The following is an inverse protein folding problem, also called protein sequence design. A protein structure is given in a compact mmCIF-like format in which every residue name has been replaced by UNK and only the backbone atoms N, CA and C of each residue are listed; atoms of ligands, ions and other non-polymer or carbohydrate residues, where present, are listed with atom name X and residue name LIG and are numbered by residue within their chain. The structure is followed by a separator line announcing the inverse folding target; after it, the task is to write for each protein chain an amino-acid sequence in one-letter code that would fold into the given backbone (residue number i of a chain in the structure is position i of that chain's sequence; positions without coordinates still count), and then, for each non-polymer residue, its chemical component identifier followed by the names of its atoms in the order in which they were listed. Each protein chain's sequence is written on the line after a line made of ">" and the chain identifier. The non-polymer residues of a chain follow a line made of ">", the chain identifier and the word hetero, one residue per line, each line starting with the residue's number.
data_IF_965990141523
#
_entry.id   IF_965990141523
#
_cell.length_a   1.000
_cell.length_b   1.000
_cell.length_c   1.000
_cell.angle_alpha   90.00
_cell.angle_beta   90.00
_cell.angle_gamma   90.00
#
_symmetry.space_group_name_H-M   'P 1'
#
loop_
_entity.id
_entity.type
_entity.pdbx_description
1 polymer ?
#
# COMPACT_ATOMS: atom_id res chain seq x y z
N UNK A 1 57.75 -22.91 19.08
CA UNK A 1 56.28 -22.38 19.94
C UNK A 1 56.38 -23.88 20.99
N UNK A 2 56.60 -23.15 22.18
CA UNK A 2 56.57 -24.05 23.51
C UNK A 2 54.92 -24.87 23.35
N UNK A 3 54.75 -25.76 24.07
CA UNK A 3 53.66 -26.48 24.01
C UNK A 3 52.66 -25.74 25.25
N UNK A 4 53.31 -25.82 26.62
CA UNK A 4 52.95 -24.78 27.36
C UNK A 4 52.99 -23.56 27.36
N UNK A 5 53.34 -22.61 26.61
CA UNK A 5 53.05 -21.36 26.55
C UNK A 5 51.24 -20.92 25.72
N UNK A 6 50.54 -21.86 24.90
CA UNK A 6 49.70 -21.97 24.27
C UNK A 6 48.44 -22.82 25.15
N UNK A 7 48.72 -23.61 26.03
CA UNK A 7 48.02 -23.73 27.44
C UNK A 7 47.71 -22.76 27.93
N UNK A 8 48.70 -21.89 29.04
CA UNK A 8 48.60 -21.23 29.56
C UNK A 8 47.97 -19.63 28.89
N UNK A 9 48.70 -19.55 27.36
CA UNK A 9 47.22 -18.49 26.77
C UNK A 9 45.69 -18.27 26.95
N UNK A 10 45.63 -19.82 26.45
CA UNK A 10 44.41 -20.52 26.44
C UNK A 10 43.54 -20.25 27.68
N UNK A 11 44.08 -21.05 28.93
CA UNK A 11 43.44 -20.90 30.04
C UNK A 11 43.19 -19.07 30.46
N UNK A 12 44.29 -17.61 30.01
CA UNK A 12 44.00 -16.69 30.09
C UNK A 12 43.05 -16.01 29.57
N UNK A 13 42.83 -16.77 28.06
CA UNK A 13 41.79 -16.53 27.61
C UNK A 13 40.35 -16.47 28.07
N UNK A 14 39.98 -17.84 28.31
CA UNK A 14 38.88 -18.25 29.18
C UNK A 14 38.93 -17.46 30.91
N UNK A 15 39.92 -17.22 31.44
CA UNK A 15 39.25 -16.52 32.46
C UNK A 15 39.22 -14.94 32.35
N UNK A 16 39.78 -14.63 31.25
CA UNK A 16 39.30 -13.00 30.99
C UNK A 16 38.15 -13.44 30.22
N UNK A 17 37.12 -13.87 29.39
CA UNK A 17 35.90 -14.11 28.97
C UNK A 17 35.10 -14.23 29.96
N UNK A 18 35.65 -14.73 31.00
CA UNK A 18 34.49 -15.06 32.34
C UNK A 18 34.47 -13.93 33.35
N UNK A 19 35.22 -13.60 33.24
CA UNK A 19 35.87 -11.95 33.95
C UNK A 19 34.53 -11.04 33.14
N UNK A 20 34.65 -11.26 31.93
CA UNK A 20 34.13 -9.78 31.10
C UNK A 20 31.88 -10.65 31.46
N UNK A 21 32.23 -11.93 31.44
CA UNK A 21 30.76 -12.00 31.62
C UNK A 21 29.92 -11.69 32.41
N UNK A 22 30.85 -11.99 34.02
CA UNK A 22 30.71 -11.60 34.79
C UNK A 22 30.09 -10.57 35.39
N UNK A 23 31.32 -9.62 34.96
CA UNK A 23 31.05 -8.11 35.03
C UNK A 23 29.96 -7.27 33.91
N UNK A 24 29.45 -8.08 33.01
CA UNK A 24 28.67 -7.83 32.04
C UNK A 24 27.11 -7.90 32.73
N UNK A 25 27.19 -9.29 33.27
CA UNK A 25 25.51 -9.73 34.28
C UNK A 25 25.55 -9.27 34.90
N UNK A 26 26.64 -8.62 35.91
CA UNK A 26 26.63 -7.29 37.02
C UNK A 26 25.92 -6.26 36.72
N UNK A 27 26.01 -5.53 35.89
CA UNK A 27 25.36 -4.34 35.10
C UNK A 27 24.40 -4.72 34.28
N UNK A 28 23.91 -5.73 33.58
CA UNK A 28 23.22 -5.59 32.83
C UNK A 28 22.80 -6.29 33.15
N UNK A 29 22.11 -7.68 33.94
CA UNK A 29 21.70 -8.50 33.84
C UNK A 29 22.04 -9.92 33.20
N UNK A 30 21.53 -10.94 33.42
CA UNK A 30 21.79 -12.39 32.83
C UNK A 30 21.58 -11.96 31.54
N UNK A 31 22.34 -12.51 30.62
CA UNK A 31 22.12 -12.72 28.65
C UNK A 31 21.26 -13.63 28.95
N UNK A 32 19.66 -13.97 29.16
CA UNK A 32 19.55 -15.10 28.52
C UNK A 32 19.05 -15.49 27.13
N UNK A 33 20.29 -16.42 26.53
CA UNK A 33 20.08 -16.34 25.01
C UNK A 33 19.29 -17.38 24.91
N UNK A 34 18.63 -18.22 25.43
CA UNK A 34 17.22 -19.47 25.26
C UNK A 34 15.91 -18.47 25.37
N UNK A 35 15.93 -17.35 24.76
CA UNK A 35 14.44 -17.09 24.44
C UNK A 35 14.32 -17.31 23.15
N UNK A 36 14.14 -18.27 22.59
CA UNK A 36 13.61 -18.82 21.37
C UNK A 36 12.46 -17.25 21.04
N UNK A 37 12.65 -16.51 20.13
CA UNK A 37 11.86 -15.44 19.77
C UNK A 37 10.56 -16.59 19.41
N UNK A 38 9.11 -16.69 20.00
CA UNK A 38 7.87 -16.64 19.79
C UNK A 38 7.81 -15.36 19.40
N UNK A 39 8.07 -15.47 17.25
CA UNK A 39 7.24 -14.80 16.18
C UNK A 39 5.88 -14.73 16.88
N UNK A 40 5.58 -14.02 17.54
CA UNK A 40 3.54 -13.49 16.99
C UNK A 40 3.79 -13.61 16.12
N UNK A 41 2.92 -14.38 15.32
CA UNK A 41 2.26 -14.68 14.12
C UNK A 41 0.86 -13.04 13.92
N UNK A 42 1.74 -12.00 13.43
CA UNK A 42 0.97 -11.20 13.30
C UNK A 42 -0.32 -11.03 11.88
N UNK A 43 -0.98 -11.44 12.33
CA UNK A 43 -2.38 -11.65 11.15
C UNK A 43 -2.24 -9.61 10.88
N UNK A 44 -2.09 -9.58 9.24
CA UNK A 44 -2.01 -8.44 9.18
C UNK A 44 -2.96 -8.16 7.79
N UNK A 45 -4.23 -7.89 8.09
CA UNK A 45 -5.38 -7.51 6.54
C UNK A 45 -4.92 -6.81 5.98
N UNK A 46 -5.16 -7.31 4.35
CA UNK A 46 -4.50 -6.67 3.11
C UNK A 46 -5.26 -5.16 3.42
N UNK A 47 -4.59 -4.15 2.73
CA UNK A 47 -5.15 -2.56 2.35
C UNK A 47 -6.30 -3.06 1.40
N UNK A 48 -7.06 -2.21 1.85
CA UNK A 48 -8.87 -2.36 1.30
C UNK A 48 -9.12 -0.80 1.14
N UNK A 49 -8.63 0.14 -0.19
CA UNK A 49 -9.17 1.04 -0.72
C UNK A 49 -10.37 1.24 -1.32
N UNK A 50 -11.35 2.22 -0.92
CA UNK A 50 -12.67 2.45 -1.14
C UNK A 50 -12.80 3.28 -2.40
N UNK A 51 -13.41 3.46 -3.23
CA UNK A 51 -13.68 4.63 -4.24
C UNK A 51 -14.68 5.60 -3.69
N UNK A 52 -14.67 6.90 -3.21
CA UNK A 52 -15.70 8.07 -3.08
C UNK A 52 -17.33 7.91 -4.04
N UNK A 53 -18.12 7.36 -3.32
CA UNK A 53 -19.14 7.76 -4.27
C UNK A 53 -19.53 8.73 -5.20
N UNK A 54 -18.57 10.12 -4.42
CA UNK A 54 -18.51 11.31 -5.06
C UNK A 54 -17.62 11.44 -6.52
N UNK A 55 -16.53 10.87 -6.48
CA UNK A 55 -15.55 10.16 -7.69
C UNK A 55 -16.85 9.21 -8.90
N UNK A 56 -17.49 8.96 -8.12
CA UNK A 56 -18.09 8.04 -9.12
C UNK A 56 -19.27 9.00 -9.86
N UNK A 57 -20.26 9.58 -9.36
CA UNK A 57 -21.06 11.22 -9.73
C UNK A 57 -20.25 12.06 -10.83
N UNK A 58 -19.17 12.40 -10.19
CA UNK A 58 -18.30 12.79 -11.41
C UNK A 58 -17.98 12.10 -12.65
N UNK A 59 -17.61 11.23 -12.48
CA UNK A 59 -17.54 10.37 -14.09
C UNK A 59 -18.67 10.42 -14.41
N UNK A 60 -20.09 9.85 -13.86
CA UNK A 60 -21.24 9.92 -14.57
C UNK A 60 -21.55 11.80 -15.29
N UNK A 61 -20.90 12.82 -14.69
CA UNK A 61 -21.53 13.59 -15.52
C UNK A 61 -20.45 14.40 -16.56
N UNK A 62 -19.63 13.30 -16.60
CA UNK A 62 -19.06 13.84 -17.93
C UNK A 62 -19.34 12.91 -18.99
N UNK A 63 -19.90 12.06 -18.92
CA UNK A 63 -21.01 11.80 -19.95
C UNK A 63 -19.85 10.46 -21.14
N UNK A 64 -18.50 10.02 -20.42
CA UNK A 64 -17.79 9.39 -20.96
C UNK A 64 -18.08 7.95 -21.93
N UNK A 65 -17.42 8.52 -23.16
CA UNK A 65 -18.10 7.01 -24.11
C UNK A 65 -17.76 5.84 -23.38
N UNK A 66 -18.51 4.76 -23.58
CA UNK A 66 -18.20 3.71 -23.07
C UNK A 66 -17.22 3.09 -22.81
N UNK A 67 -15.84 3.18 -24.40
CA UNK A 67 -15.04 2.52 -24.23
C UNK A 67 -14.01 3.59 -22.89
N UNK A 68 -14.06 4.53 -22.86
CA UNK A 68 -13.71 5.75 -22.36
C UNK A 68 -13.60 5.06 -20.40
N UNK A 69 -14.99 4.80 -20.36
CA UNK A 69 -15.13 4.40 -19.13
C UNK A 69 -14.72 2.77 -18.75
N UNK A 70 -14.49 1.92 -19.68
CA UNK A 70 -13.96 1.03 -19.61
C UNK A 70 -12.22 1.11 -19.36
N UNK A 71 -11.77 1.85 -19.98
CA UNK A 71 -10.18 2.14 -19.73
C UNK A 71 -10.54 2.68 -18.29
N UNK A 72 -11.13 3.99 -17.99
CA UNK A 72 -10.75 4.36 -16.63
C UNK A 72 -10.96 3.61 -15.53
N UNK A 73 -11.95 2.31 -15.41
CA UNK A 73 -12.32 1.45 -14.64
C UNK A 73 -11.41 0.54 -14.59
N UNK A 74 -10.41 0.12 -15.59
CA UNK A 74 -9.32 -0.39 -15.86
C UNK A 74 -8.22 0.07 -15.07
N UNK A 75 -7.94 1.63 -15.26
CA UNK A 75 -6.80 2.34 -14.79
C UNK A 75 -7.44 2.43 -12.97
N UNK A 76 -8.29 2.68 -12.62
CA UNK A 76 -8.71 2.85 -11.35
C UNK A 76 -8.35 1.25 -10.73
N UNK A 77 -8.56 0.46 -11.13
CA UNK A 77 -8.46 -1.07 -10.46
C UNK A 77 -6.75 -1.12 -10.46
N UNK A 78 -6.17 -0.88 -11.21
CA UNK A 78 -4.41 -0.75 -11.28
C UNK A 78 -4.16 -0.16 -10.47
N UNK A 79 -4.74 1.24 -10.20
CA UNK A 79 -4.26 2.25 -9.15
C UNK A 79 -4.41 1.94 -7.96
N UNK A 80 -5.35 0.82 -7.52
CA UNK A 80 -5.89 -0.03 -6.30
C UNK A 80 -4.86 -0.84 -6.23
N UNK A 81 -4.75 -1.65 -7.38
CA UNK A 81 -3.70 -2.83 -6.62
C UNK A 81 -2.02 -2.20 -6.51
N UNK A 82 -2.26 -1.17 -7.37
CA UNK A 82 -0.39 -0.73 -7.01
C UNK A 82 -0.77 0.13 -5.58
N UNK A 83 -1.38 0.32 -4.97
CA UNK A 83 -1.60 0.54 -3.32
C UNK A 83 -1.59 -0.13 -2.80
N UNK A 84 -2.16 -1.38 -2.78
CA UNK A 84 -2.39 -2.38 -1.82
C UNK A 84 -1.03 -3.56 -2.23
N UNK A 85 -0.54 -3.42 -3.04
CA UNK A 85 1.21 -4.34 -3.15
C UNK A 85 2.16 -3.23 -2.38
N UNK A 86 2.10 -1.63 -2.77
CA UNK A 86 3.13 -0.70 -1.84
C UNK A 86 3.21 -1.09 -0.45
N UNK A 87 1.52 -1.50 -0.24
CA UNK A 87 1.61 -1.61 1.15
C UNK A 87 1.67 -2.81 2.23
N UNK A 88 2.10 -3.98 0.93
CA UNK A 88 2.34 -5.67 1.66
C UNK A 88 3.80 -5.15 1.16
N UNK A 89 4.22 -4.76 0.26
CA UNK A 89 6.15 -4.14 0.30
C UNK A 89 6.07 -3.79 1.75
N UNK A 90 5.64 -2.21 1.64
CA UNK A 90 6.22 -1.91 3.08
C UNK A 90 6.20 -2.24 4.52
N UNK A 91 4.21 -3.21 4.71
CA UNK A 91 4.60 -3.86 5.85
C UNK A 91 5.63 -5.12 6.09
N UNK A 92 5.67 -5.88 5.01
CA UNK A 92 6.63 -6.77 4.97
C UNK A 92 8.23 -6.37 4.96
N UNK A 93 8.46 -5.18 4.28
CA UNK A 93 10.09 -4.67 4.80
C UNK A 93 10.24 -4.42 6.08
N UNK A 94 9.16 -3.93 6.85
CA UNK A 94 8.94 -3.48 8.39
C UNK A 94 9.22 -4.53 9.07
N UNK A 95 8.41 -5.44 9.07
CA UNK A 95 8.19 -7.20 9.79
C UNK A 95 9.78 -7.26 9.60
N UNK A 96 10.56 -7.86 8.68
CA UNK A 96 11.62 -7.91 8.52
C UNK A 96 12.83 -7.57 9.16
N UNK A 97 12.96 -5.91 9.23
CA UNK A 97 13.85 -4.84 9.36
C UNK A 97 13.72 -4.77 10.79
N UNK A 98 12.33 -4.75 11.74
CA UNK A 98 12.21 -4.29 12.90
C UNK A 98 13.08 -4.88 14.43
N UNK A 99 14.10 -4.56 14.77
CA UNK A 99 14.21 -4.40 15.86
C UNK A 99 13.37 -5.22 16.89
N UNK A 100 13.55 -6.32 17.62
CA UNK A 100 12.77 -6.86 18.61
C UNK A 100 12.06 -6.14 19.75
N UNK A 101 12.59 -4.79 20.19
CA UNK A 101 12.06 -3.79 21.12
C UNK A 101 10.77 -3.14 20.37
N UNK A 102 10.86 -2.81 19.01
CA UNK A 102 9.94 -2.31 18.21
C UNK A 102 8.21 -3.23 17.56
N UNK A 103 8.61 -4.76 18.13
CA UNK A 103 8.03 -5.05 17.59
C UNK A 103 6.33 -4.73 18.29
N UNK A 104 6.24 -4.78 19.52
CA UNK A 104 5.06 -4.02 20.52
C UNK A 104 4.79 -3.14 19.51
N UNK A 105 5.21 -2.07 19.34
CA UNK A 105 4.51 -1.23 18.21
C UNK A 105 4.19 -1.32 17.07
N UNK A 106 5.03 -2.40 16.17
CA UNK A 106 4.55 -2.94 15.16
C UNK A 106 3.13 -2.92 14.37
N UNK A 107 2.21 -3.20 15.31
CA UNK A 107 0.40 -2.96 14.92
C UNK A 107 -0.05 -1.69 14.60
N UNK A 108 0.70 -0.60 15.54
CA UNK A 108 0.42 1.07 15.36
C UNK A 108 1.18 1.27 13.88
N UNK A 109 2.11 1.04 13.67
CA UNK A 109 3.19 1.40 13.03
C UNK A 109 2.06 1.04 11.64
N UNK A 110 1.96 -0.02 11.34
CA UNK A 110 1.13 -0.66 10.39
C UNK A 110 -0.15 0.08 10.11
N UNK A 111 -0.88 0.25 11.25
CA UNK A 111 -2.31 1.02 11.28
C UNK A 111 -2.49 2.28 10.37
N UNK A 112 -0.85 3.01 10.90
CA UNK A 112 -0.54 4.19 10.55
C UNK A 112 -0.38 4.66 9.36
N UNK A 113 0.41 3.51 8.83
CA UNK A 113 0.89 3.09 7.20
C UNK A 113 -0.29 2.75 6.48
N UNK A 114 -1.29 2.44 7.05
CA UNK A 114 -2.53 2.10 6.37
C UNK A 114 -3.72 3.14 5.91
N UNK A 115 -3.56 4.13 7.23
CA UNK A 115 -4.71 5.36 7.34
C UNK A 115 -3.90 6.08 6.05
N UNK A 116 -2.76 6.54 6.43
CA UNK A 116 -1.55 7.35 5.51
C UNK A 116 -1.96 7.03 4.28
N UNK A 117 -2.10 5.68 3.37
CA UNK A 117 -2.11 5.22 2.38
C UNK A 117 -3.44 5.76 1.66
N UNK A 118 -4.39 5.66 2.27
CA UNK A 118 -5.83 5.64 2.50
C UNK A 118 -5.42 6.87 2.01
N UNK A 119 -5.64 7.78 2.99
CA UNK A 119 -5.81 9.30 2.66
C UNK A 119 -4.93 10.01 1.85
N UNK A 120 -3.84 9.31 1.52
CA UNK A 120 -3.32 9.73 0.42
C UNK A 120 -3.84 9.75 -0.73
N UNK A 121 -4.81 8.30 -0.95
CA UNK A 121 -5.27 7.63 -1.86
C UNK A 121 -6.27 8.67 -2.41
N UNK A 122 -7.51 9.17 -1.15
CA UNK A 122 -8.70 9.71 -1.31
C UNK A 122 -8.08 11.16 -1.42
N UNK A 123 -6.90 11.82 -1.26
CA UNK A 123 -6.92 13.32 -1.04
C UNK A 123 -6.13 13.76 -2.08
N UNK A 124 -4.99 13.15 -2.75
CA UNK A 124 -4.21 13.88 -4.21
C UNK A 124 -4.32 12.62 -5.09
N UNK A 125 -4.23 10.95 -4.73
CA UNK A 125 -4.07 10.42 -5.69
C UNK A 125 -6.05 9.73 -6.98
N UNK A 126 -6.87 10.10 -6.51
CA UNK A 126 -7.82 10.26 -6.97
C UNK A 126 -8.28 11.75 -7.53
N UNK A 127 -8.40 12.81 -7.04
CA UNK A 127 -8.36 14.16 -7.57
C UNK A 127 -7.47 14.61 -8.79
N UNK A 128 -6.29 13.67 -8.71
CA UNK A 128 -5.00 14.25 -9.53
C UNK A 128 -5.52 13.35 -11.08
N UNK A 129 -5.96 12.12 -10.44
CA UNK A 129 -6.95 11.00 -11.65
C UNK A 129 -8.00 12.02 -12.56
N UNK A 130 -9.08 12.33 -11.35
CA UNK A 130 -10.11 12.75 -12.17
C UNK A 130 -9.88 14.10 -12.94
N UNK A 131 -8.88 14.90 -12.81
CA UNK A 131 -7.76 15.96 -13.10
C UNK A 131 -7.85 15.83 -14.61
N UNK A 132 -7.21 14.08 -14.73
CA UNK A 132 -6.75 13.76 -16.26
C UNK A 132 -8.22 13.66 -17.25
N UNK A 133 -9.16 12.49 -16.57
CA UNK A 133 -10.32 12.72 -16.79
C UNK A 133 -11.06 14.05 -17.22
N UNK A 134 -11.04 14.68 -16.53
CA UNK A 134 -11.82 16.22 -17.15
C UNK A 134 -11.12 16.64 -18.53
N UNK A 135 -9.72 16.81 -18.44
CA UNK A 135 -8.75 17.28 -19.49
C UNK A 135 -9.05 16.20 -20.78
N UNK A 136 -9.47 14.73 -20.76
CA UNK A 136 -9.65 13.85 -21.55
C UNK A 136 -11.03 14.05 -22.39
N UNK A 137 -11.96 14.52 -21.42
CA UNK A 137 -13.40 14.70 -22.01
C UNK A 137 -13.94 16.22 -22.63
N UNK A 138 -12.41 17.09 -22.35
CA UNK A 138 -13.16 18.48 -22.87
C UNK A 138 -12.19 18.18 -24.12
N UNK A 139 -11.26 17.48 -24.59
CA UNK A 139 -10.42 17.28 -25.62
C UNK A 139 -11.34 16.06 -26.47
N UNK A 140 -11.93 15.40 -26.35
CA UNK A 140 -13.14 14.77 -27.08
C UNK A 140 -14.35 15.39 -26.65
N UNK A 141 -14.72 16.15 -26.63
CA UNK A 141 -16.19 16.45 -27.10
C UNK A 141 -17.19 15.59 -27.23
N UNK A 142 -18.40 14.94 -26.91
CA UNK A 142 -19.32 14.04 -27.57
C UNK A 142 -19.56 14.78 -28.99
N UNK A 143 -19.76 13.96 -30.14
CA UNK A 143 -20.11 14.86 -31.45
C UNK A 143 -21.82 14.83 -31.23
N UNK A 144 -22.24 16.10 -31.47
CA UNK A 144 -23.55 16.81 -31.09
C UNK A 144 -23.68 16.50 -32.40
N UNK A 145 -24.73 15.18 -32.22
CA UNK A 145 -25.85 14.63 -32.96
C UNK A 145 -26.53 15.22 -33.43
N UNK A 146 -26.71 16.13 -34.96
CA UNK A 146 -27.88 17.40 -35.15
C UNK A 146 -29.35 16.41 -34.84
N UNK A 147 -29.98 17.11 -34.35
CA UNK A 147 -31.55 16.57 -34.50
C UNK A 147 -32.15 15.68 -35.71
N UNK A 148 -32.28 14.54 -35.54
CA UNK A 148 -33.15 13.93 -36.81
C UNK A 148 -34.22 14.95 -37.78
N UNK A 149 -33.97 14.77 -38.80
CA UNK A 149 -34.57 16.60 -39.81
C UNK A 149 -35.99 15.72 -39.35
N UNK A 150 -37.01 16.52 -39.64
CA UNK A 150 -37.94 16.46 -38.97
C UNK A 150 -39.16 15.12 -40.32
N UNK A 151 -39.51 14.24 -39.69
CA UNK A 151 -40.28 13.53 -40.70
C UNK A 151 -41.77 14.26 -40.91
N UNK A 152 -41.29 14.22 -42.50
CA UNK A 152 -42.36 14.59 -42.99
C UNK A 152 -43.25 14.13 -43.08
N UNK A 153 -44.36 14.38 -42.67
CA UNK A 153 -46.01 13.46 -42.32
C UNK A 153 -46.49 13.83 -43.58
N UNK A 154 -46.88 12.07 -43.85
CA UNK A 154 -47.31 11.89 -45.29
C UNK A 154 -48.70 12.28 -44.83
N UNK A 155 -49.15 13.08 -46.18
CA UNK A 155 -50.41 13.78 -46.25
C UNK A 155 -50.81 12.67 -46.56
N UNK A 156 -52.36 12.66 -46.03
CA UNK A 156 -53.50 11.80 -46.19
C UNK A 156 -53.70 12.20 -47.62
N UNK A 157 -53.71 11.12 -48.69
CA UNK A 157 -54.86 10.84 -49.81
C UNK A 157 -56.05 10.84 -49.70
N UNK A 158 -56.78 11.79 -49.80
CA UNK A 158 -58.26 11.75 -50.04
C UNK A 158 -58.86 11.38 -50.61
N UNK A 159 -59.35 10.22 -50.94
CA UNK A 159 -60.11 9.24 -51.67
C UNK A 159 -60.92 10.38 -52.64
N UNK A 160 -61.65 10.01 -53.80
CA UNK A 160 -62.11 10.54 -54.74
C UNK A 160 -63.29 9.77 -55.33
#
# INVERSE_FOLDING_TARGET
>A
MDMQQLELFRDRIAQTGAHWKDLHEKRFGVINVSEKHQTVALHITPLRLVVPPTFEAQVQELQLPVRAREVLSHRLNQLVDDYAQRFDDAWNHLTQTAAPQLQSRLPQVIENLRNGLRNHFEAYALPKFMTQVEAFAKEHPRPSTPPPPPRQSSIPAYEA
#
